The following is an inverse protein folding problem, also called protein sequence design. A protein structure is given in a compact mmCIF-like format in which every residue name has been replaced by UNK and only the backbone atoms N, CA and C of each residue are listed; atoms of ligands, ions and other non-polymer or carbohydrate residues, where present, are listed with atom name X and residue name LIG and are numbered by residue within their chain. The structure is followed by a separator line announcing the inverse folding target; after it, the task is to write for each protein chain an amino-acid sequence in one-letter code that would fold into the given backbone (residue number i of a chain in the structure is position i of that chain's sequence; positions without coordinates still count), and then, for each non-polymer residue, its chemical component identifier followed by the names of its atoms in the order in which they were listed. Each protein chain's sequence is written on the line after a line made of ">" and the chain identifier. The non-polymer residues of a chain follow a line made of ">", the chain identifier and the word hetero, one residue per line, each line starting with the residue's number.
data_IF_965546064498
#
_entry.id   IF_965546064498
#
_cell.length_a   1.000
_cell.length_b   1.000
_cell.length_c   1.000
_cell.angle_alpha   90.00
_cell.angle_beta   90.00
_cell.angle_gamma   90.00
#
_symmetry.space_group_name_H-M   'P 1'
#
loop_
_entity.id
_entity.type
_entity.pdbx_description
1 polymer ?
#
# COMPACT_ATOMS: atom_id res chain seq x y z
N UNK A 1 11.34 15.80 -30.87
CA UNK A 1 10.50 14.46 -29.65
C UNK A 1 8.81 14.53 -30.06
N UNK A 2 8.36 12.59 -30.59
CA UNK A 2 7.25 12.92 -31.42
C UNK A 2 6.48 13.70 -30.15
N UNK A 3 5.44 14.21 -30.36
CA UNK A 3 4.37 14.54 -29.34
C UNK A 3 3.16 13.53 -29.18
N UNK A 4 3.28 12.25 -29.92
CA UNK A 4 2.72 11.16 -29.91
C UNK A 4 3.13 10.60 -28.88
N UNK A 5 4.33 10.31 -28.79
CA UNK A 5 5.01 9.51 -27.83
C UNK A 5 4.82 10.01 -26.47
N UNK A 6 5.10 11.48 -26.15
CA UNK A 6 4.42 12.15 -25.10
C UNK A 6 3.31 11.87 -24.58
N UNK A 7 2.32 11.83 -25.73
CA UNK A 7 0.70 11.57 -25.22
C UNK A 7 0.53 10.30 -24.85
N UNK A 8 1.27 9.15 -25.19
CA UNK A 8 0.86 7.89 -25.13
C UNK A 8 1.90 7.94 -23.61
N UNK A 9 3.09 8.00 -23.51
CA UNK A 9 3.47 7.94 -21.80
C UNK A 9 2.65 8.40 -20.68
N UNK A 10 2.08 10.08 -20.71
CA UNK A 10 1.13 10.26 -20.37
C UNK A 10 -0.24 9.62 -20.03
N UNK A 11 -0.79 9.35 -21.04
CA UNK A 11 -2.28 8.67 -20.76
C UNK A 11 -1.82 6.97 -20.38
N UNK A 12 -0.59 6.02 -20.41
CA UNK A 12 -0.55 5.27 -19.71
C UNK A 12 0.06 5.54 -18.05
N UNK A 13 0.96 6.55 -17.83
CA UNK A 13 1.14 6.81 -16.75
C UNK A 13 -0.71 7.15 -16.01
N UNK A 14 -1.60 7.92 -16.56
CA UNK A 14 -2.92 7.62 -15.71
C UNK A 14 -3.59 6.72 -15.17
N UNK A 15 -3.87 5.78 -16.41
CA UNK A 15 -4.45 4.42 -16.94
C UNK A 15 -3.71 3.47 -16.07
N UNK A 16 -2.61 3.60 -15.29
CA UNK A 16 -1.66 3.12 -14.10
C UNK A 16 -1.92 3.17 -12.65
N UNK A 17 -1.67 4.91 -12.54
CA UNK A 17 -2.20 5.50 -11.26
C UNK A 17 -3.25 5.25 -11.09
N UNK A 18 -4.36 5.25 -11.49
CA UNK A 18 -6.12 5.77 -11.28
C UNK A 18 -6.47 4.58 -10.52
N UNK A 19 -5.90 3.61 -10.79
CA UNK A 19 -6.90 2.24 -10.20
C UNK A 19 -6.31 2.39 -8.59
N UNK A 20 -4.53 3.08 -8.34
CA UNK A 20 -4.46 2.82 -7.43
C UNK A 20 -4.29 3.98 -6.55
N UNK A 21 -4.77 4.90 -7.29
CA UNK A 21 -5.50 6.29 -6.41
C UNK A 21 -6.60 5.89 -5.64
N UNK A 22 -7.39 5.13 -6.71
CA UNK A 22 -8.98 4.71 -6.41
C UNK A 22 -8.87 3.66 -5.12
N UNK A 23 -7.62 2.56 -4.84
CA UNK A 23 -7.82 1.76 -3.71
C UNK A 23 -7.37 2.62 -2.55
N UNK A 24 -6.38 3.65 -2.89
CA UNK A 24 -5.61 4.38 -1.51
C UNK A 24 -6.88 5.36 -0.84
N UNK A 25 -7.56 5.95 -2.22
CA UNK A 25 -8.82 6.79 -1.42
C UNK A 25 -9.82 5.71 -0.68
N UNK A 26 -10.42 4.80 -1.12
CA UNK A 26 -10.86 3.85 -0.47
C UNK A 26 -10.87 3.29 0.77
N UNK A 27 -9.32 2.76 0.93
CA UNK A 27 -8.83 2.09 2.12
C UNK A 27 -8.76 3.96 3.07
N UNK A 28 -8.35 4.83 2.72
CA UNK A 28 -8.29 6.44 3.74
C UNK A 28 -9.80 6.63 3.79
N UNK A 29 -10.84 6.81 3.10
CA UNK A 29 -12.04 7.07 3.49
C UNK A 29 -12.62 6.10 4.23
N UNK A 30 -12.71 4.94 3.89
CA UNK A 30 -13.58 3.48 4.86
C UNK A 30 -12.88 3.14 6.21
N UNK A 31 -13.38 3.62 7.59
CA UNK A 31 -12.55 3.38 8.20
C UNK A 31 -12.33 2.13 8.96
N UNK A 32 -12.96 1.06 8.72
CA UNK A 32 -13.15 -0.10 9.16
C UNK A 32 -13.34 -1.41 8.16
N UNK A 33 -12.57 -1.21 7.39
CA UNK A 33 -12.19 -2.22 6.21
C UNK A 33 -11.30 -3.44 6.92
N UNK A 34 -11.57 -4.64 7.47
CA UNK A 34 -10.99 -5.70 7.42
C UNK A 34 -9.65 -5.69 6.87
N UNK A 35 -8.65 -6.25 7.13
CA UNK A 35 -7.11 -6.11 6.44
C UNK A 35 -7.35 -7.99 5.20
N UNK A 36 -8.67 -8.62 5.37
CA UNK A 36 -8.74 -9.42 4.25
C UNK A 36 -9.09 -8.76 3.10
N UNK A 37 -10.22 -7.30 3.32
CA UNK A 37 -10.53 -6.64 2.31
C UNK A 37 -10.00 -5.41 1.39
N UNK A 38 -8.97 -5.16 2.10
CA UNK A 38 -8.09 -4.27 2.05
C UNK A 38 -7.00 -5.25 1.08
N UNK A 39 -6.34 -6.12 1.28
CA UNK A 39 -5.92 -7.34 0.15
C UNK A 39 -6.80 -7.46 -0.60
N UNK A 40 -7.57 -7.78 -0.76
CA UNK A 40 -8.88 -7.93 -2.00
C UNK A 40 -8.83 -7.01 -3.16
N UNK A 41 -8.82 -5.52 -2.41
CA UNK A 41 -9.34 -4.51 -3.11
C UNK A 41 -7.39 -4.00 -3.44
N UNK A 42 -6.92 -3.91 -3.05
CA UNK A 42 -5.79 -3.91 -3.77
C UNK A 42 -5.29 -4.41 -4.48
N UNK A 43 -5.65 -5.80 -4.64
CA UNK A 43 -5.49 -7.19 -5.49
C UNK A 43 -5.86 -6.46 -7.38
N UNK A 44 -7.56 -6.49 -6.94
CA UNK A 44 -8.45 -6.03 -7.65
C UNK A 44 -7.39 -4.55 -8.59
N UNK A 45 -7.33 -3.64 -7.80
CA UNK A 45 -6.73 -2.68 -8.01
C UNK A 45 -5.12 -2.44 -9.11
N UNK A 46 -4.59 -3.66 -8.66
CA UNK A 46 -3.37 -3.53 -9.40
C UNK A 46 -3.47 -4.85 -10.77
N UNK A 47 -4.51 -5.55 -10.25
CA UNK A 47 -5.16 -6.23 -11.92
C UNK A 47 -5.72 -5.30 -13.21
N UNK A 48 -6.73 -4.44 -12.19
CA UNK A 48 -7.22 -3.17 -13.21
C UNK A 48 -6.32 -2.40 -13.86
N UNK A 49 -4.99 -2.32 -12.60
CA UNK A 49 -4.74 -1.05 -13.64
C UNK A 49 -3.43 -1.55 -14.68
N UNK A 50 -3.16 -2.93 -14.38
CA UNK A 50 -2.45 -4.06 -15.50
C UNK A 50 -3.17 -4.17 -16.73
N UNK A 51 -4.84 -4.39 -16.43
CA UNK A 51 -5.33 -4.51 -17.87
C UNK A 51 -5.72 -2.96 -18.70
N UNK A 52 -5.97 -2.26 -18.04
CA UNK A 52 -6.25 -1.21 -18.56
C UNK A 52 -5.08 -0.54 -19.40
N UNK A 53 -3.65 -0.62 -18.65
CA UNK A 53 -2.60 -0.20 -19.52
C UNK A 53 -2.25 -1.23 -20.92
N UNK A 54 -2.46 -2.58 -20.37
CA UNK A 54 -2.44 -3.46 -21.46
C UNK A 54 -3.64 -3.08 -23.12
N UNK A 55 -4.72 -2.57 -22.62
CA UNK A 55 -5.83 -2.47 -23.74
C UNK A 55 -5.47 -1.72 -24.23
N UNK A 56 -4.76 -0.34 -23.55
CA UNK A 56 -4.88 1.07 -24.43
C UNK A 56 -2.94 1.04 -24.65
N UNK A 57 -2.81 0.39 -24.81
CA UNK A 57 -1.36 0.18 -25.47
C UNK A 57 -1.53 0.43 -26.99
N UNK A 58 -0.46 1.18 -27.85
CA UNK A 58 -1.12 1.89 -29.25
C UNK A 58 -0.50 0.43 -30.12
N UNK A 59 -1.45 -0.09 -30.96
CA UNK A 59 -0.91 -1.12 -31.81
C UNK A 59 0.43 -0.90 -32.89
N UNK A 60 0.79 0.92 -32.96
CA UNK A 60 1.96 0.90 -33.41
C UNK A 60 2.90 1.06 -32.31
N UNK A 61 3.25 -0.20 -32.17
CA UNK A 61 4.39 -0.52 -30.58
C UNK A 61 5.79 0.66 -30.83
N UNK A 62 5.93 1.47 -29.59
CA UNK A 62 6.41 1.50 -28.98
C UNK A 62 7.01 0.60 -27.70
N UNK A 63 7.90 -0.66 -27.63
CA UNK A 63 8.47 -1.12 -26.72
C UNK A 63 8.25 -0.68 -25.64
N UNK A 64 8.61 0.88 -25.27
CA UNK A 64 9.10 1.74 -24.24
C UNK A 64 7.61 1.74 -23.64
N UNK A 65 6.36 1.85 -24.31
CA UNK A 65 5.48 2.31 -23.37
C UNK A 65 5.30 0.87 -22.43
N UNK A 66 5.78 -0.60 -22.73
CA UNK A 66 5.29 -1.38 -22.24
C UNK A 66 6.04 -1.57 -20.59
N UNK A 67 6.85 -0.79 -21.10
CA UNK A 67 8.23 -0.54 -19.25
C UNK A 67 7.02 -0.29 -18.37
N UNK A 68 5.75 0.82 -18.44
CA UNK A 68 4.82 1.34 -17.60
C UNK A 68 4.06 -0.20 -17.10
N UNK A 69 3.66 -0.77 -17.88
CA UNK A 69 3.07 -2.19 -17.23
C UNK A 69 3.44 -3.17 -15.62
N UNK A 70 5.02 -2.84 -16.12
CA UNK A 70 5.65 -3.57 -14.67
C UNK A 70 6.21 -2.65 -13.64
N UNK A 71 4.79 -1.47 -13.77
CA UNK A 71 4.64 -0.57 -12.32
C UNK A 71 4.21 -1.58 -11.40
N UNK A 72 2.65 -2.44 -11.61
CA UNK A 72 1.34 -2.92 -11.09
C UNK A 72 2.62 -3.98 -10.15
N UNK A 73 3.20 -4.84 -11.01
CA UNK A 73 4.29 -6.13 -10.61
C UNK A 73 5.04 -5.91 -9.22
N UNK A 74 5.86 -4.70 -9.51
CA UNK A 74 6.71 -4.21 -8.57
C UNK A 74 6.09 -3.91 -7.41
N UNK A 75 4.98 -3.04 -7.25
CA UNK A 75 4.15 -2.75 -6.37
C UNK A 75 3.50 -3.97 -5.54
N UNK A 76 3.49 -4.98 -6.34
CA UNK A 76 2.46 -6.45 -5.92
C UNK A 76 4.24 -6.92 -5.45
N UNK A 77 4.76 -7.02 -5.25
CA UNK A 77 6.04 -7.48 -4.87
C UNK A 77 6.61 -6.42 -3.48
N UNK A 78 6.90 -5.27 -3.69
CA UNK A 78 6.94 -4.35 -2.19
C UNK A 78 5.88 -4.63 -1.49
N UNK A 79 4.50 -5.37 -1.73
CA UNK A 79 3.33 -5.30 -0.70
C UNK A 79 3.65 -6.75 -0.06
N UNK A 80 4.73 -7.39 -0.44
CA UNK A 80 4.95 -8.63 0.02
C UNK A 80 4.19 -9.63 -0.55
N UNK A 81 3.16 -9.33 -1.53
CA UNK A 81 2.06 -10.58 -2.83
C UNK A 81 3.29 -10.68 -3.62
N UNK A 82 3.92 -12.04 -3.37
CA UNK A 82 4.45 -12.63 -4.32
C UNK A 82 3.66 -13.18 -5.68
N UNK A 83 2.80 -14.09 -5.09
CA UNK A 83 1.82 -15.18 -5.82
C UNK A 83 1.33 -13.82 -6.95
N UNK A 84 0.78 -13.10 -6.69
CA UNK A 84 0.11 -11.76 -7.07
C UNK A 84 1.43 -11.13 -8.26
N UNK A 85 2.65 -10.72 -7.80
CA UNK A 85 3.47 -10.43 -8.34
C UNK A 85 3.97 -11.69 -9.62
N UNK A 86 4.14 -12.91 -9.39
CA UNK A 86 4.33 -13.58 -10.48
C UNK A 86 2.81 -13.68 -11.61
N UNK A 87 1.21 -14.02 -11.36
CA UNK A 87 0.22 -13.94 -12.02
C UNK A 87 0.56 -12.81 -12.67
N UNK A 88 0.75 -11.45 -12.11
CA UNK A 88 0.90 -10.47 -12.76
C UNK A 88 2.19 -10.44 -13.90
N UNK A 89 3.36 -11.28 -13.67
CA UNK A 89 4.17 -11.24 -14.66
C UNK A 89 3.99 -12.44 -15.71
N UNK A 90 2.89 -13.22 -15.45
CA UNK A 90 2.69 -14.52 -16.39
C UNK A 90 1.81 -13.56 -17.23
N UNK A 91 0.48 -12.83 -17.35
CA UNK A 91 -0.29 -12.14 -17.83
C UNK A 91 0.90 -11.36 -19.07
N UNK A 92 1.56 -10.32 -18.54
CA UNK A 92 2.24 -9.68 -19.10
C UNK A 92 3.16 -10.33 -20.35
N UNK A 93 3.85 -11.59 -19.88
CA UNK A 93 4.85 -12.35 -20.78
C UNK A 93 3.71 -13.15 -22.08
N UNK A 94 2.95 -13.52 -21.49
CA UNK A 94 1.56 -14.10 -22.44
C UNK A 94 0.98 -12.37 -23.29
N UNK A 95 1.08 -11.52 -22.93
CA UNK A 95 0.34 -10.68 -23.58
C UNK A 95 1.33 -10.19 -24.79
N UNK A 96 3.14 -9.58 -24.47
CA UNK A 96 4.15 -9.77 -24.99
C UNK A 96 4.47 -10.98 -26.09
N UNK A 97 4.15 -11.93 -26.02
CA UNK A 97 4.17 -13.14 -26.83
C UNK A 97 2.99 -12.61 -28.01
N UNK A 98 1.63 -12.80 -27.92
CA UNK A 98 0.53 -12.76 -28.76
C UNK A 98 0.14 -11.79 -29.60
N UNK A 99 0.49 -10.40 -28.70
CA UNK A 99 0.15 -9.10 -29.53
C UNK A 99 1.55 -8.19 -29.84
N UNK A 100 2.88 -8.60 -28.93
CA UNK A 100 3.85 -7.49 -29.47
C UNK A 100 4.88 -8.63 -30.08
N UNK A 101 4.36 -9.73 -30.14
CA UNK A 101 5.59 -11.05 -31.10
C UNK A 101 7.18 -10.76 -30.27
N UNK A 102 7.20 -10.45 -29.36
CA UNK A 102 8.47 -10.60 -28.48
C UNK A 102 8.96 -12.06 -28.05
N UNK A 103 10.04 -12.24 -27.90
CA UNK A 103 10.39 -13.66 -27.48
C UNK A 103 10.20 -13.82 -26.10
N UNK A 104 9.62 -14.93 -26.01
CA UNK A 104 9.07 -15.34 -25.02
C UNK A 104 10.75 -15.72 -23.96
N UNK A 105 11.72 -16.19 -24.44
CA UNK A 105 12.27 -16.62 -23.51
C UNK A 105 13.27 -15.24 -22.58
N UNK A 106 13.55 -14.30 -23.54
CA UNK A 106 13.89 -13.19 -23.13
C UNK A 106 13.37 -12.55 -22.10
N UNK A 107 11.43 -12.21 -22.32
CA UNK A 107 10.75 -11.82 -21.29
C UNK A 107 10.85 -12.41 -19.86
N UNK A 108 10.42 -13.83 -20.33
CA UNK A 108 11.24 -14.84 -18.99
C UNK A 108 12.09 -14.66 -18.26
N UNK A 109 13.66 -14.19 -18.77
CA UNK A 109 14.60 -13.74 -18.17
C UNK A 109 14.11 -12.51 -17.54
N UNK A 110 13.94 -11.60 -18.16
CA UNK A 110 13.44 -10.27 -17.42
C UNK A 110 12.62 -10.32 -16.38
N UNK A 111 11.21 -11.00 -16.17
CA UNK A 111 10.62 -11.71 -15.05
C UNK A 111 11.30 -12.44 -13.96
N UNK A 112 12.19 -13.14 -14.23
CA UNK A 112 13.11 -14.07 -13.35
C UNK A 112 13.72 -13.24 -12.46
N UNK A 113 14.45 -12.35 -13.10
CA UNK A 113 15.62 -11.39 -12.82
C UNK A 113 14.63 -10.24 -11.73
N UNK A 114 13.34 -9.79 -12.05
CA UNK A 114 13.00 -9.10 -10.85
C UNK A 114 12.44 -10.02 -9.68
N UNK A 115 11.83 -11.72 -9.67
CA UNK A 115 11.80 -12.13 -8.41
C UNK A 115 13.25 -12.33 -7.90
N UNK A 116 14.17 -12.91 -8.40
CA UNK A 116 15.48 -13.13 -8.01
C UNK A 116 15.73 -11.62 -7.25
N UNK A 117 15.89 -10.50 -7.62
CA UNK A 117 15.96 -9.07 -7.54
C UNK A 117 15.12 -8.88 -5.50
N UNK A 118 13.89 -9.42 -5.79
CA UNK A 118 12.37 -9.53 -4.62
C UNK A 118 13.49 -10.36 -3.51
N UNK A 119 13.37 -11.43 -3.76
CA UNK A 119 14.05 -12.57 -2.92
C UNK A 119 15.72 -12.26 -2.09
N UNK A 120 16.40 -11.38 -2.94
CA UNK A 120 17.44 -10.77 -2.36
C UNK A 120 17.31 -9.73 -1.45
N UNK A 121 16.63 -8.42 -2.19
CA UNK A 121 15.86 -7.67 -1.45
C UNK A 121 15.11 -8.04 0.14
N UNK A 122 14.48 -9.27 0.09
CA UNK A 122 13.70 -9.49 1.29
C UNK A 122 15.13 -9.93 2.27
N UNK A 123 16.25 -10.92 1.82
CA UNK A 123 17.08 -11.22 1.74
C UNK A 123 17.75 -9.94 3.16
N UNK A 124 18.15 -9.16 2.42
CA UNK A 124 18.84 -8.19 3.05
C UNK A 124 18.13 -6.92 3.66
N UNK A 125 16.97 -6.75 3.80
CA UNK A 125 16.17 -6.16 4.47
C UNK A 125 16.72 -4.24 3.45
N UNK A 126 17.01 -4.76 1.76
CA UNK A 126 17.06 -3.66 1.22
C UNK A 126 15.55 -2.35 1.01
N UNK A 127 15.99 -1.35 1.63
CA UNK A 127 15.02 0.28 1.44
C UNK A 127 14.38 0.05 -0.03
N UNK A 128 13.13 0.45 -0.19
CA UNK A 128 12.07 0.54 -1.25
C UNK A 128 12.64 1.00 -2.25
N UNK A 129 13.56 2.44 -2.36
CA UNK A 129 14.15 3.01 -2.89
C UNK A 129 15.38 2.14 -3.93
N UNK A 130 15.96 1.57 -3.21
CA UNK A 130 17.18 0.73 -4.05
C UNK A 130 16.34 -0.54 -4.30
N UNK A 131 15.81 -0.84 -4.14
CA UNK A 131 15.00 -1.85 -4.90
C UNK A 131 14.06 -1.28 -6.37
N UNK A 132 13.64 -0.28 -6.11
CA UNK A 132 12.93 0.11 -7.64
C UNK A 132 14.16 0.62 -8.52
N UNK A 133 15.31 1.00 -7.62
CA UNK A 133 16.25 1.73 -8.87
C UNK A 133 16.85 0.23 -9.34
N UNK A 134 17.38 -0.62 -8.73
CA UNK A 134 17.57 -2.11 -9.28
C UNK A 134 16.86 -2.59 -10.37
N UNK A 135 15.59 -2.46 -10.19
CA UNK A 135 14.29 -2.92 -11.19
C UNK A 135 14.63 -2.05 -12.25
N UNK A 136 14.90 -1.10 -12.22
CA UNK A 136 14.70 0.39 -13.10
C UNK A 136 15.79 0.15 -13.75
N UNK A 137 17.27 -0.43 -13.68
CA UNK A 137 18.48 -0.46 -14.06
C UNK A 137 17.90 -1.77 -15.27
N UNK A 138 17.61 -2.70 -14.30
CA UNK A 138 17.51 -4.08 -15.27
C UNK A 138 16.10 -3.56 -16.19
N UNK A 139 15.54 -2.63 -15.94
CA UNK A 139 14.80 -2.55 -17.57
C UNK A 139 15.47 -1.64 -18.30
N UNK A 140 16.03 -0.66 -18.09
CA UNK A 140 17.08 -0.15 -19.10
C UNK A 140 17.97 -1.21 -19.71
N UNK A 141 18.58 -1.95 -19.57
CA UNK A 141 19.28 -2.95 -19.64
C UNK A 141 18.43 -3.63 -20.93
N UNK A 142 17.61 -4.31 -20.33
CA UNK A 142 16.80 -5.05 -21.55
C UNK A 142 15.90 -4.01 -22.28
N UNK A 143 15.56 -3.04 -22.10
CA UNK A 143 15.37 -2.18 -23.53
C UNK A 143 16.68 -1.62 -24.38
N UNK A 144 17.77 -1.33 -24.13
CA UNK A 144 18.85 -1.50 -24.76
C UNK A 144 19.27 -2.66 -25.65
N UNK A 145 19.09 -4.09 -24.54
CA UNK A 145 19.36 -5.18 -25.59
C UNK A 145 18.45 -5.32 -26.90
N UNK A 146 17.05 -5.20 -26.70
CA UNK A 146 15.89 -5.02 -28.04
C UNK A 146 16.71 -4.40 -28.84
N UNK A 147 17.30 -3.23 -28.33
CA UNK A 147 17.48 -2.18 -29.73
C UNK A 147 18.72 -2.85 -30.62
N UNK A 148 19.64 -3.24 -29.84
CA UNK A 148 21.41 -4.20 -30.56
C UNK A 148 20.45 -5.50 -31.45
N UNK A 149 19.40 -6.12 -30.72
CA UNK A 149 19.40 -7.31 -31.09
C UNK A 149 18.34 -6.89 -33.05
N UNK A 150 17.89 -5.86 -32.70
CA UNK A 150 16.82 -5.88 -33.88
C UNK A 150 17.86 -4.72 -35.11
N UNK A 151 18.96 -4.94 -34.81
CA UNK A 151 19.88 -3.92 -35.79
C UNK A 151 20.03 -2.73 -36.04
N UNK A 152 18.85 -1.92 -34.95
CA UNK A 152 18.00 -0.32 -35.44
C UNK A 152 19.79 0.65 -34.87
N UNK A 153 19.57 1.22 -35.36
CA UNK A 153 21.05 2.68 -35.77
C UNK A 153 20.44 2.91 -35.07
N UNK A 154 21.07 3.14 -33.87
CA UNK A 154 20.45 3.99 -32.11
C UNK A 154 21.12 5.74 -32.62
N UNK A 155 20.15 6.03 -32.40
CA UNK A 155 20.87 7.59 -32.63
C UNK A 155 20.88 8.39 -31.17
N UNK A 156 21.69 9.14 -31.07
CA UNK A 156 21.99 9.50 -29.63
C UNK A 156 20.26 10.62 -29.29
N UNK A 157 19.65 10.69 -29.85
CA UNK A 157 18.10 11.04 -29.35
C UNK A 157 17.33 9.84 -28.92
N UNK A 158 17.60 8.83 -29.21
CA UNK A 158 16.48 7.27 -28.64
C UNK A 158 17.65 7.24 -27.72
N UNK A 159 18.69 7.23 -27.25
CA UNK A 159 19.24 6.91 -26.17
C UNK A 159 18.82 7.55 -24.96
N UNK A 160 18.94 9.39 -25.04
CA UNK A 160 18.20 10.50 -24.18
C UNK A 160 17.01 9.73 -23.76
N UNK A 161 15.92 10.00 -25.67
CA UNK A 161 14.65 9.11 -24.68
C UNK A 161 14.59 8.27 -24.17
N UNK A 162 15.49 7.29 -23.68
CA UNK A 162 15.16 6.25 -23.12
C UNK A 162 15.54 6.02 -22.01
N UNK A 163 16.40 7.25 -21.52
CA UNK A 163 16.86 7.65 -19.90
C UNK A 163 15.69 8.33 -19.18
N UNK A 164 15.12 9.12 -20.42
CA UNK A 164 14.03 9.68 -19.70
C UNK A 164 13.24 9.01 -19.70
N UNK A 165 12.62 7.78 -20.29
CA UNK A 165 11.75 7.16 -19.85
C UNK A 165 11.45 6.15 -18.54
N UNK A 166 13.21 6.06 -18.94
CA UNK A 166 13.51 4.80 -16.98
C UNK A 166 13.28 5.99 -15.75
N UNK A 167 13.75 7.15 -16.05
CA UNK A 167 13.74 7.92 -14.86
C UNK A 167 11.98 8.75 -14.52
N UNK A 168 11.31 8.81 -15.07
CA UNK A 168 10.05 8.95 -15.11
C UNK A 168 9.27 7.36 -14.51
N UNK A 169 9.64 6.44 -14.73
CA UNK A 169 9.19 5.25 -14.35
C UNK A 169 10.01 4.81 -13.27
N UNK A 170 11.21 5.32 -13.06
CA UNK A 170 11.60 5.59 -11.37
C UNK A 170 10.78 6.32 -10.61
N UNK A 171 10.42 7.63 -10.83
CA UNK A 171 10.00 8.78 -10.45
C UNK A 171 8.61 8.62 -10.15
N UNK A 172 7.66 7.98 -10.60
CA UNK A 172 6.39 7.48 -10.49
C UNK A 172 6.45 5.94 -10.12
N UNK A 173 6.86 5.07 -9.99
CA UNK A 173 7.04 3.62 -9.17
C UNK A 173 7.40 4.58 -7.63
N UNK A 174 8.57 5.31 -7.43
CA UNK A 174 8.86 5.74 -6.39
C UNK A 174 7.48 6.60 -5.40
N UNK A 175 6.84 7.64 -6.43
CA UNK A 175 5.76 8.32 -5.76
C UNK A 175 4.88 7.21 -5.34
N UNK A 176 4.31 6.19 -5.67
CA UNK A 176 3.33 5.38 -5.68
C UNK A 176 3.36 4.98 -3.96
N UNK A 177 4.87 4.02 -4.33
CA UNK A 177 5.34 3.48 -2.98
C UNK A 177 4.96 4.74 -1.75
N UNK A 178 5.39 6.06 -1.92
CA UNK A 178 5.72 7.11 -1.06
C UNK A 178 4.14 6.98 -0.54
N UNK A 179 3.05 7.56 -1.55
CA UNK A 179 1.36 7.20 -0.95
C UNK A 179 1.22 6.12 -0.52
N UNK A 180 1.73 5.22 -0.67
CA UNK A 180 1.33 3.85 0.26
C UNK A 180 1.90 3.85 1.42
N UNK A 181 3.31 4.46 1.97
CA UNK A 181 3.90 4.75 3.09
C UNK A 181 2.92 5.84 4.61
N UNK A 182 2.86 6.86 3.43
CA UNK A 182 1.96 7.84 3.95
C UNK A 182 0.44 7.56 4.59
N UNK A 183 -0.20 6.61 3.70
CA UNK A 183 -1.56 5.75 4.09
C UNK A 183 -1.55 4.88 4.92
N UNK A 184 -0.43 4.12 5.30
CA UNK A 184 0.02 3.09 6.13
C UNK A 184 0.30 4.14 7.44
N UNK A 185 0.50 5.22 7.67
CA UNK A 185 0.62 5.60 8.42
C UNK A 185 -0.45 6.54 9.03
N UNK A 186 -1.05 6.94 8.09
CA UNK A 186 -1.97 7.97 8.41
C UNK A 186 -3.49 6.42 9.38
N UNK A 187 -3.16 5.29 8.58
CA UNK A 187 -3.77 4.07 9.23
C UNK A 187 -3.52 4.26 10.82
N UNK A 188 -2.10 4.14 11.39
CA UNK A 188 -1.87 3.94 12.44
C UNK A 188 -1.71 4.74 13.26
N UNK A 189 -1.95 6.07 12.82
CA UNK A 189 -2.42 7.24 13.99
C UNK A 189 -3.94 6.95 13.80
N UNK A 190 -4.15 6.81 13.05
CA UNK A 190 -5.87 6.71 13.69
C UNK A 190 -6.22 5.48 14.24
N UNK A 191 -5.41 4.97 14.71
CA UNK A 191 -5.75 3.42 15.15
C UNK A 191 -5.33 4.10 16.75
N UNK A 192 -4.24 4.65 16.93
CA UNK A 192 -3.95 5.05 18.01
C UNK A 192 -5.00 6.46 19.06
N UNK A 193 -5.25 7.24 17.51
CA UNK A 193 -6.52 8.26 17.97
C UNK A 193 -7.57 7.15 18.74
N UNK A 194 -8.10 5.98 18.07
CA UNK A 194 -8.88 5.90 18.30
C UNK A 194 -8.81 4.55 20.15
N UNK A 195 -7.50 4.31 20.14
CA UNK A 195 -7.50 3.78 21.20
C UNK A 195 -7.24 4.65 22.64
N UNK A 196 -6.68 5.95 22.07
CA UNK A 196 -7.21 7.30 23.27
C UNK A 196 -8.22 7.41 23.66
N UNK A 197 -8.94 7.75 22.77
CA UNK A 197 -10.50 7.67 22.73
C UNK A 197 -11.38 6.99 23.80
N UNK A 198 -10.70 5.17 23.73
CA UNK A 198 -11.52 4.17 24.46
C UNK A 198 -10.63 3.93 25.94
N UNK A 199 -9.58 4.64 26.01
CA UNK A 199 -8.74 4.86 27.38
C UNK A 199 -9.61 6.36 28.06
N UNK A 200 -9.54 7.02 27.33
CA UNK A 200 -10.50 8.13 27.79
C UNK A 200 -11.85 7.87 28.36
N UNK A 201 -12.86 7.18 28.05
CA UNK A 201 -14.16 6.85 28.12
C UNK A 201 -13.89 5.76 28.89
N UNK A 202 -13.11 5.02 29.01
CA UNK A 202 -12.70 4.09 30.52
C UNK A 202 -12.33 4.50 32.19
N UNK A 203 -11.57 5.61 31.50
CA UNK A 203 -11.26 6.44 32.67
C UNK A 203 -12.31 7.66 33.46
N UNK A 204 -13.31 7.91 32.50
CA UNK A 204 -14.09 8.89 32.78
C UNK A 204 -15.46 8.24 33.11
N UNK A 205 -16.00 6.87 32.67
CA UNK A 205 -16.47 5.70 33.53
C UNK A 205 -16.21 5.34 35.52
N UNK A 206 -14.31 4.94 35.02
CA UNK A 206 -14.37 4.64 36.42
C UNK A 206 -14.28 6.09 37.48
N UNK A 207 -14.30 7.48 37.10
CA UNK A 207 -14.84 8.57 37.72
C UNK A 207 -15.65 8.41 38.27
N UNK A 208 -16.64 8.43 37.41
CA UNK A 208 -17.86 7.98 37.45
C UNK A 208 -18.39 7.22 38.91
N UNK A 209 -18.12 5.63 38.70
CA UNK A 209 -18.21 4.97 39.49
C UNK A 209 -17.44 5.16 40.66
N UNK A 210 -16.06 5.84 40.67
CA UNK A 210 -15.64 6.10 42.17
C UNK A 210 -16.17 6.84 42.75
N UNK A 211 -17.21 8.20 42.07
CA UNK A 211 -18.09 8.65 43.10
C UNK A 211 -19.29 8.55 42.93
N UNK A 212 -20.17 7.68 42.41
CA UNK A 212 -21.52 6.67 42.94
C UNK A 212 -20.83 5.84 43.98
N UNK A 213 -19.67 4.89 44.39
CA UNK A 213 -19.58 4.44 45.44
C UNK A 213 -18.98 5.25 46.80
N UNK A 214 -18.35 6.60 46.51
CA UNK A 214 -18.33 7.44 47.50
C UNK A 214 -19.46 7.72 48.47
N UNK A 215 -20.50 8.19 47.42
CA UNK A 215 -21.56 8.79 48.13
C UNK A 215 -22.31 7.65 49.36
N UNK A 216 -22.89 6.84 48.95
CA UNK A 216 -23.31 5.55 50.39
C UNK A 216 -22.01 5.40 51.11
N UNK A 217 -20.56 5.16 50.76
CA UNK A 217 -19.84 5.39 51.66
C UNK A 217 -19.26 5.85 52.66
N UNK A 218 -19.44 7.55 52.40
CA UNK A 218 -20.01 8.66 53.22
C UNK A 218 -21.22 8.89 54.06
N UNK A 219 -22.02 8.27 53.55
CA UNK A 219 -23.22 7.82 54.29
C UNK A 219 -23.35 7.13 55.26
N UNK A 220 -22.74 5.77 55.01
CA UNK A 220 -22.29 4.46 55.99
C UNK A 220 -21.45 5.27 57.41
N UNK A 221 -20.62 5.58 56.64
CA UNK A 221 -19.53 6.34 58.11
C UNK A 221 -19.70 7.21 58.38
N UNK A 222 -21.17 8.23 58.32
CA UNK A 222 -21.66 9.15 59.04
C UNK A 222 -22.66 8.07 59.95
N UNK A 223 -23.40 7.58 59.51
CA UNK A 223 -23.67 6.75 60.57
C UNK A 223 -23.05 6.11 61.34
N UNK A 224 -21.96 5.22 61.00
CA UNK A 224 -21.21 4.60 61.78
C UNK A 224 -20.52 5.86 62.86
N UNK A 225 -20.58 7.54 62.58
CA UNK A 225 -19.78 8.55 63.70
C UNK A 225 -21.06 8.39 64.49
N UNK A 226 -21.84 8.38 64.41
CA UNK A 226 -23.25 8.47 65.14
C UNK A 226 -23.54 7.76 66.13
N UNK A 227 -22.99 6.26 65.70
CA UNK A 227 -23.18 5.29 66.86
C UNK A 227 -22.65 5.48 68.18
N UNK A 228 -23.26 5.72 69.33
CA UNK A 228 -23.15 5.73 70.58
C UNK A 228 -23.44 4.74 71.54
N UNK A 229 -22.67 3.52 71.45
CA UNK A 229 -21.73 2.32 71.92
C UNK A 229 -22.80 1.87 73.42
N UNK A 230 -23.07 3.54 73.84
CA UNK A 230 -24.12 3.54 75.54
C UNK A 230 -25.34 3.16 75.56
N UNK A 231 -25.79 3.47 73.91
CA UNK A 231 -27.20 3.36 73.58
C UNK A 231 -27.91 2.42 72.19
N UNK A 232 -28.20 1.24 73.50
CA UNK A 232 -28.30 0.26 72.65
C UNK A 232 -29.35 0.15 71.40
N UNK A 233 -30.27 0.68 71.95
CA UNK A 233 -31.60 0.90 71.10
C UNK A 233 -31.50 1.88 69.70
N UNK A 234 -30.62 2.80 69.82
CA UNK A 234 -30.03 3.87 68.77
C UNK A 234 -29.19 3.32 68.02
N UNK A 235 -28.15 2.35 68.35
CA UNK A 235 -26.87 1.81 67.78
C UNK A 235 -27.40 0.59 66.71
N UNK A 236 -28.36 -0.33 67.15
CA UNK A 236 -29.54 -0.76 66.38
C UNK A 236 -29.93 -0.37 65.34
N UNK A 237 -30.75 1.10 65.11
CA UNK A 237 -31.26 1.42 64.44
C UNK A 237 -30.65 2.13 63.25
N UNK A 238 -29.69 2.46 63.73
CA UNK A 238 -28.30 3.12 62.65
C UNK A 238 -27.71 1.76 61.85
N UNK A 239 -27.30 1.05 62.86
CA UNK A 239 -27.26 -0.36 61.72
C UNK A 239 -28.28 -1.16 61.01
N UNK A 240 -29.65 -1.01 60.97
CA UNK A 240 -30.29 -1.19 59.87
C UNK A 240 -30.54 -0.38 58.96
N UNK A 241 -30.18 0.78 58.80
CA UNK A 241 -30.57 1.95 57.76
C UNK A 241 -29.24 1.52 56.78
N UNK A 242 -27.77 0.66 57.23
CA UNK A 242 -26.94 0.72 56.29
C UNK A 242 -27.03 -0.40 55.63
#
# INVERSE_FOLDING_TARGET
>A
MNLFIIKDIILNLILITFPILVYLVLVCYRENIDNNNKDTLLTIALITSLYLCLKYIPSEINTKVLLFCNIPIVIAYMKKKHYLGIFLSIINVLYSYYVLNIEVIVMIIKYASYLGLYLCARKKNLSSGSFILSIAIIQGFFLSFEYFFKDIKVSVNDFILLLIIVFIYYFTTFSILYLFKVMDKIESLNTTIKMLEKDKKIKDALFKLTHEIKNPLAVCKGYMDMIDLNKEEKALKYINIM
#
